data_IF_915934240480
#
_entry.id   IF_915934240480
#
_cell.length_a   1.000
_cell.length_b   1.000
_cell.length_c   1.000
_cell.angle_alpha   90.00
_cell.angle_beta   90.00
_cell.angle_gamma   90.00
#
_symmetry.space_group_name_H-M   'P 1'
#
loop_
_entity.id
_entity.type
_entity.pdbx_description
1 polymer ?
#
# COMPACT_ATOMS: atom_id res chain seq x y z
N UNK A 1 14.50 -18.14 -14.30
CA UNK A 1 14.07 -16.64 -14.66
C UNK A 1 13.78 -15.63 -14.12
N UNK A 2 14.02 -15.06 -13.21
CA UNK A 2 13.58 -13.93 -12.41
C UNK A 2 12.69 -13.30 -13.00
N UNK A 3 11.06 -13.23 -13.03
CA UNK A 3 10.05 -12.32 -13.56
C UNK A 3 10.16 -10.95 -12.77
N UNK A 4 10.34 -10.00 -13.52
CA UNK A 4 10.39 -8.53 -13.00
C UNK A 4 9.02 -8.29 -11.90
N UNK A 5 8.86 -7.56 -10.79
CA UNK A 5 8.08 -7.41 -10.31
C UNK A 5 8.15 -5.87 -9.91
N UNK A 6 7.00 -5.22 -9.86
CA UNK A 6 6.51 -4.04 -8.95
C UNK A 6 6.22 -3.94 -7.40
N UNK A 7 7.26 -3.51 -6.58
CA UNK A 7 6.54 -3.10 -5.54
C UNK A 7 5.72 -1.77 -5.64
N UNK A 8 4.35 -1.62 -4.83
CA UNK A 8 3.73 -0.75 -4.64
C UNK A 8 3.67 0.10 -3.08
N UNK A 9 3.77 1.22 -2.82
CA UNK A 9 4.05 1.60 -1.65
C UNK A 9 2.90 2.66 -1.10
N UNK A 10 1.80 2.37 -0.40
CA UNK A 10 0.91 2.96 -0.16
C UNK A 10 0.49 3.48 0.84
N UNK A 11 1.16 4.51 1.58
CA UNK A 11 -0.10 5.02 2.79
C UNK A 11 -1.47 5.58 2.88
N UNK A 12 -2.14 5.14 3.64
CA UNK A 12 -3.80 5.30 3.99
C UNK A 12 -4.03 5.48 5.19
N UNK A 13 -5.23 5.80 5.26
CA UNK A 13 -5.74 6.38 6.39
C UNK A 13 -6.11 4.68 7.44
N UNK A 14 -5.91 4.52 8.78
CA UNK A 14 -6.03 2.63 9.25
C UNK A 14 -7.45 2.44 8.46
N UNK A 15 -8.71 3.59 8.56
CA UNK A 15 -10.18 2.95 8.13
C UNK A 15 -9.90 2.29 6.81
N UNK A 16 -9.09 2.67 6.14
CA UNK A 16 -9.29 2.10 4.11
C UNK A 16 -8.06 0.58 3.97
N UNK A 17 -7.38 0.62 5.32
CA UNK A 17 -6.39 -0.82 4.83
C UNK A 17 -6.96 -1.98 3.90
N UNK A 18 -8.39 -2.21 5.00
CA UNK A 18 -8.91 -3.48 4.57
C UNK A 18 -9.74 -3.34 2.72
N UNK A 19 -9.99 -2.23 2.81
CA UNK A 19 -10.21 -1.64 1.21
C UNK A 19 -9.55 -1.75 0.20
N UNK A 20 -7.94 -1.34 0.63
CA UNK A 20 -7.10 -1.17 0.19
C UNK A 20 -6.40 -2.89 -0.18
N UNK A 21 -6.45 -3.44 0.73
CA UNK A 21 -5.71 -4.73 0.28
C UNK A 21 -6.35 -5.34 -0.45
N UNK A 22 -7.98 -5.50 -0.12
CA UNK A 22 -8.97 -5.97 -0.89
C UNK A 22 -8.65 -5.57 -2.60
N UNK A 23 -8.57 -4.42 -3.01
CA UNK A 23 -8.39 -4.35 -4.39
C UNK A 23 -7.40 -4.39 -4.74
N UNK A 24 -5.72 -4.45 -3.85
CA UNK A 24 -4.67 -4.85 -4.37
C UNK A 24 -4.91 -6.24 -4.99
N UNK A 25 -5.22 -7.00 -3.82
CA UNK A 25 -5.31 -8.33 -4.47
C UNK A 25 -6.16 -9.17 -5.56
N UNK A 26 -7.23 -8.46 -5.55
CA UNK A 26 -8.56 -8.53 -6.70
C UNK A 26 -8.04 -8.07 -7.43
N UNK A 27 -7.32 -7.03 -7.62
CA UNK A 27 -6.53 -6.76 -9.55
C UNK A 27 -5.48 -7.36 -9.91
N UNK A 28 -4.80 -7.76 -8.96
CA UNK A 28 -3.74 -8.77 -9.04
C UNK A 28 -3.18 -9.91 -9.38
N UNK A 29 -4.35 -10.24 -8.32
CA UNK A 29 -4.65 -11.68 -9.11
C UNK A 29 -5.08 -12.75 -10.41
N UNK A 30 -4.16 -13.74 -10.54
CA UNK A 30 -4.47 -14.56 -12.08
C UNK A 30 -4.62 -15.84 -11.79
N UNK A 31 -4.59 -16.25 -10.37
CA UNK A 31 -4.14 -17.55 -9.76
C UNK A 31 -3.51 -18.37 -9.83
N UNK A 32 -2.11 -17.96 -10.47
CA UNK A 32 -0.60 -18.46 -10.87
C UNK A 32 0.01 -18.50 -9.57
N UNK A 33 0.77 -19.10 -9.57
CA UNK A 33 2.50 -19.33 -8.96
C UNK A 33 3.32 -17.75 -8.98
N UNK A 34 3.46 -17.12 -8.54
CA UNK A 34 3.73 -15.61 -8.49
C UNK A 34 3.20 -14.38 -8.70
N UNK A 35 1.85 -14.34 -8.63
CA UNK A 35 0.91 -13.60 -8.47
C UNK A 35 1.29 -12.23 -7.29
N UNK A 36 2.13 -12.40 -6.35
CA UNK A 36 3.15 -11.85 -5.48
C UNK A 36 3.01 -11.63 -3.90
N UNK A 37 2.48 -10.82 -3.22
CA UNK A 37 2.52 -10.86 -1.91
C UNK A 37 2.16 -8.91 -1.69
N UNK A 38 1.02 -9.34 -0.98
CA UNK A 38 0.42 -7.87 -0.15
C UNK A 38 0.38 -7.79 1.40
N UNK A 39 1.52 -7.23 2.37
CA UNK A 39 1.57 -7.20 3.68
C UNK A 39 1.23 -5.56 4.26
N UNK A 40 0.59 -5.41 5.37
CA UNK A 40 0.70 -3.95 5.64
C UNK A 40 1.64 -3.55 7.36
N UNK A 41 2.14 -2.82 7.24
CA UNK A 41 3.14 -1.99 8.57
C UNK A 41 2.51 -0.72 8.88
N UNK A 42 2.76 -0.90 10.30
CA UNK A 42 2.02 0.67 10.98
C UNK A 42 3.29 1.43 10.59
N UNK A 43 2.39 3.11 10.39
CA UNK A 43 3.39 3.97 10.01
C UNK A 43 2.82 5.06 11.13
N UNK A 44 3.58 5.18 12.16
CA UNK A 44 3.28 6.08 13.19
C UNK A 44 3.31 7.41 13.11
N UNK A 45 4.39 7.82 12.06
CA UNK A 45 3.54 9.66 11.70
C UNK A 45 4.36 9.85 9.90
N UNK A 46 3.26 10.98 9.67
CA UNK A 46 3.89 11.16 8.43
C UNK A 46 4.04 12.72 8.20
N UNK A 47 4.92 13.02 7.39
CA UNK A 47 5.32 14.57 6.98
C UNK A 47 4.90 15.05 5.61
N UNK A 48 3.69 16.06 5.21
CA UNK A 48 4.18 15.87 4.08
C UNK A 48 4.42 17.91 3.99
N UNK A 49 5.93 17.71 3.16
CA UNK A 49 7.22 18.18 2.84
C UNK A 49 6.83 20.05 2.35
N UNK A 50 5.60 19.90 1.68
CA UNK A 50 5.38 21.47 1.25
C UNK A 50 4.71 22.18 1.88
N UNK A 51 3.97 21.58 3.08
CA UNK A 51 2.90 22.53 3.91
C UNK A 51 3.50 22.68 5.40
N UNK A 52 4.39 21.31 5.58
CA UNK A 52 4.79 21.10 6.84
C UNK A 52 3.63 20.20 7.97
N UNK A 53 2.43 20.11 7.32
CA UNK A 53 1.16 19.33 8.22
C UNK A 53 1.54 17.91 8.51
N UNK A 54 1.05 17.33 9.43
CA UNK A 54 1.46 16.06 9.89
C UNK A 54 0.08 15.04 10.10
N UNK A 55 0.13 14.16 9.75
CA UNK A 55 -0.32 12.51 10.01
C UNK A 55 -1.73 12.86 8.97
N UNK A 56 -2.74 12.79 9.53
CA UNK A 56 -4.21 13.21 9.16
C UNK A 56 -4.09 14.02 7.87
N UNK A 57 -3.91 15.57 8.60
CA UNK A 57 -3.51 16.36 6.97
C UNK A 57 -2.48 16.43 6.50
N UNK A 58 -1.70 15.54 6.63
CA UNK A 58 -0.62 15.12 5.34
C UNK A 58 -0.78 13.89 4.72
N UNK A 59 -1.58 13.20 4.95
CA UNK A 59 -2.71 11.90 3.76
C UNK A 59 -3.13 12.88 3.20
#
# INVERSE_FOLDING_TARGET
TLVPKIRLEVVVDAADVESVVSTITGAAQTGKIGDGKVWVVPVDSVVRVRTGETDEAAL
#
